data_IF_877819336379
#
_entry.id   IF_877819336379
#
_cell.length_a   1.000
_cell.length_b   1.000
_cell.length_c   1.000
_cell.angle_alpha   90.00
_cell.angle_beta   90.00
_cell.angle_gamma   90.00
#
_symmetry.space_group_name_H-M   'P 1'
#
loop_
_entity.id
_entity.type
_entity.pdbx_description
1 polymer ?
#
# COMPACT_ATOMS: atom_id res chain seq x y z
N UNK A 1 0.80 -4.87 10.66
CA UNK A 1 -0.74 -5.19 10.86
C UNK A 1 -1.68 -5.37 9.76
N UNK A 2 -1.57 -4.14 9.12
CA UNK A 2 -2.86 -4.27 8.07
C UNK A 2 -2.85 -4.97 6.92
N UNK A 3 -1.44 -5.22 6.57
CA UNK A 3 -1.24 -6.12 5.24
C UNK A 3 -1.87 -7.32 5.31
N UNK A 4 -1.81 -8.02 6.92
CA UNK A 4 -2.63 -9.20 6.95
C UNK A 4 -4.04 -8.81 7.36
N UNK A 5 -4.59 -7.97 8.01
CA UNK A 5 -6.03 -7.22 7.88
C UNK A 5 -6.61 -7.78 6.33
N UNK A 6 -5.85 -6.94 5.21
CA UNK A 6 -6.68 -7.34 3.86
C UNK A 6 -6.42 -9.33 3.92
N UNK A 7 -5.12 -9.57 3.61
CA UNK A 7 -5.10 -10.81 3.81
C UNK A 7 -6.50 -11.86 4.36
N UNK A 8 -6.63 -11.40 5.80
CA UNK A 8 -7.74 -11.97 6.57
C UNK A 8 -9.33 -11.95 6.19
N UNK A 9 -9.31 -10.08 5.52
CA UNK A 9 -10.48 -9.86 4.67
C UNK A 9 -10.86 -10.42 3.30
N UNK A 10 -9.60 -10.51 3.01
CA UNK A 10 -9.84 -11.69 1.19
C UNK A 10 -10.38 -13.25 1.81
N UNK A 11 -9.65 -13.25 2.69
CA UNK A 11 -9.96 -15.03 2.99
C UNK A 11 -11.49 -15.37 3.84
N UNK A 12 -11.33 -14.32 4.56
CA UNK A 12 -13.05 -14.38 5.10
C UNK A 12 -14.52 -13.74 4.62
N UNK A 13 -14.43 -12.70 3.41
CA UNK A 13 -15.39 -12.22 2.84
C UNK A 13 -15.60 -12.93 1.69
N UNK A 14 -14.68 -13.63 0.98
CA UNK A 14 -14.83 -13.82 -0.69
C UNK A 14 -14.76 -15.00 -0.51
N UNK A 15 -15.68 -15.83 -0.27
CA UNK A 15 -16.07 -17.12 -0.85
C UNK A 15 -16.52 -17.42 -1.97
N UNK A 16 -15.96 -18.47 -3.07
CA UNK A 16 -15.89 -18.82 -4.28
C UNK A 16 -14.53 -18.37 -4.93
N UNK A 17 -13.16 -17.93 -3.94
CA UNK A 17 -11.71 -17.71 -4.61
C UNK A 17 -11.07 -18.51 -4.61
N UNK A 18 -11.16 -19.71 -3.82
CA UNK A 18 -10.58 -20.53 -3.61
C UNK A 18 -9.57 -21.25 -5.18
N UNK A 19 -10.23 -20.79 -6.38
CA UNK A 19 -9.49 -21.29 -7.43
C UNK A 19 -8.10 -19.72 -7.91
N UNK A 20 -8.56 -18.97 -7.15
CA UNK A 20 -7.67 -17.37 -6.94
C UNK A 20 -6.63 -17.48 -6.63
N UNK A 21 -5.64 -17.46 -7.04
CA UNK A 21 -4.53 -17.20 -6.97
C UNK A 21 -3.90 -15.41 -6.69
N UNK A 22 -4.19 -15.18 -5.38
CA UNK A 22 -3.74 -12.97 -4.56
C UNK A 22 -2.74 -13.67 -4.27
N UNK A 23 -1.79 -12.22 -4.62
CA UNK A 23 -1.09 -11.96 -4.15
C UNK A 23 -0.71 -10.33 -3.87
N UNK A 24 -0.73 -10.74 -2.81
CA UNK A 24 -1.00 -9.51 -1.65
C UNK A 24 0.51 -8.84 -1.41
N UNK A 25 0.99 -7.70 -1.92
CA UNK A 25 2.50 -6.86 -1.55
C UNK A 25 2.35 -6.06 -0.84
N UNK A 26 3.36 -6.48 0.66
CA UNK A 26 3.15 -4.80 1.47
C UNK A 26 4.47 -4.23 1.20
N UNK A 27 4.78 -3.00 1.54
CA UNK A 27 6.05 -2.16 1.23
C UNK A 27 6.45 -1.42 2.25
N UNK A 28 7.66 -1.13 2.38
CA UNK A 28 8.27 -0.52 3.37
C UNK A 28 9.13 0.38 3.29
N UNK A 29 9.67 1.67 3.59
CA UNK A 29 11.01 2.14 3.58
C UNK A 29 11.80 1.84 4.62
N UNK A 30 10.92 1.59 5.74
CA UNK A 30 11.89 0.74 6.79
C UNK A 30 12.09 -0.25 6.91
N UNK A 31 13.64 -1.20 6.65
CA UNK A 31 14.13 -2.73 6.82
C UNK A 31 13.24 -3.08 8.25
N UNK A 32 13.39 -2.26 9.28
CA UNK A 32 12.97 -2.24 10.51
C UNK A 32 11.65 -3.14 10.63
N UNK A 33 10.42 -2.05 9.74
CA UNK A 33 9.16 -2.33 10.16
C UNK A 33 8.97 -3.41 8.88
N UNK A 34 9.85 -3.96 7.89
CA UNK A 34 9.31 -4.93 7.07
C UNK A 34 10.40 -6.55 7.89
N UNK A 35 11.15 -6.32 8.45
CA UNK A 35 11.36 -7.41 9.28
C UNK A 35 10.44 -8.06 10.36
N UNK A 36 9.88 -6.09 11.12
CA UNK A 36 8.64 -6.86 12.14
C UNK A 36 7.62 -7.71 11.23
N UNK A 37 7.34 -7.16 10.12
CA UNK A 37 6.00 -7.63 9.58
C UNK A 37 6.41 -8.86 9.05
N UNK A 38 7.35 -9.16 8.05
CA UNK A 38 7.87 -10.59 8.14
C UNK A 38 7.82 -12.41 8.96
N UNK A 39 7.74 -11.40 10.39
CA UNK A 39 7.73 -12.11 11.80
C UNK A 39 6.43 -12.62 12.02
N UNK A 40 5.45 -11.85 11.71
CA UNK A 40 4.18 -12.04 11.79
C UNK A 40 3.40 -12.32 13.56
N UNK A 41 4.25 -11.26 14.31
CA UNK A 41 4.51 -11.48 15.68
C UNK A 41 4.28 -9.83 15.85
N UNK A 42 2.24 -9.77 16.82
CA UNK A 42 2.27 -8.85 17.35
C UNK A 42 1.97 -8.95 18.47
N UNK A 43 2.30 -7.72 19.32
CA UNK A 43 1.88 -7.72 21.20
C UNK A 43 -0.12 -7.67 21.11
N UNK A 44 0.09 -7.97 22.13
CA UNK A 44 -2.31 -7.87 23.13
C UNK A 44 -2.13 -6.78 22.14
N UNK A 45 -1.90 -5.33 22.21
CA UNK A 45 -2.24 -4.19 21.99
C UNK A 45 -2.03 -3.58 20.78
N UNK A 46 -1.39 -4.80 20.12
CA UNK A 46 -1.19 -4.11 18.63
C UNK A 46 -2.66 -4.86 17.71
N UNK A 47 -3.23 -5.86 17.90
CA UNK A 47 -3.81 -6.92 17.59
C UNK A 47 -5.24 -6.41 18.01
N UNK A 48 -5.31 -6.09 19.46
CA UNK A 48 -6.66 -5.24 20.33
C UNK A 48 -7.31 -4.40 19.58
N UNK A 49 -6.03 -3.30 18.86
CA UNK A 49 -6.15 -1.60 17.98
C UNK A 49 -6.84 -1.86 16.79
N UNK A 50 -7.45 -3.07 16.15
CA UNK A 50 -7.59 -3.51 14.92
C UNK A 50 -8.29 -3.73 14.81
N UNK A 51 -8.68 -5.17 15.02
CA UNK A 51 -8.95 -6.16 15.27
C UNK A 51 -10.42 -6.51 15.84
N UNK A 52 -11.38 -7.42 15.38
CA UNK A 52 -12.10 -8.10 16.71
C UNK A 52 -11.99 -9.02 16.62
N UNK A 53 -12.28 -9.94 18.13
CA UNK A 53 -11.99 -11.20 18.89
C UNK A 53 -11.99 -12.18 18.17
N UNK A 54 -12.94 -12.11 17.16
CA UNK A 54 -13.01 -13.40 16.23
C UNK A 54 -12.16 -13.68 15.38
N UNK A 55 -12.10 -12.27 15.00
CA UNK A 55 -10.60 -12.28 13.74
C UNK A 55 -9.70 -13.21 14.06
N UNK A 56 -8.94 -12.05 15.69
CA UNK A 56 -7.75 -12.52 16.46
C UNK A 56 -8.06 -13.77 16.67
N UNK A 57 -8.99 -14.71 17.00
CA UNK A 57 -9.23 -16.04 17.14
C UNK A 57 -9.12 -16.91 15.94
N UNK A 58 -9.26 -16.78 14.96
CA UNK A 58 -9.44 -17.57 13.48
C UNK A 58 -8.38 -17.12 12.92
N UNK A 59 -7.24 -16.25 13.11
CA UNK A 59 -6.39 -15.77 12.38
C UNK A 59 -4.64 -15.60 12.75
N UNK A 60 -4.89 -16.00 14.00
CA UNK A 60 -4.05 -15.92 15.02
C UNK A 60 -3.73 -17.12 15.67
N UNK A 61 -2.67 -17.30 16.24
CA UNK A 61 -2.50 -18.36 17.86
C UNK A 61 -1.40 -17.37 18.41
N UNK A 62 -1.46 -17.68 20.02
CA UNK A 62 -0.72 -17.38 20.71
C UNK A 62 0.82 -18.07 20.42
N UNK A 63 1.90 -17.53 20.70
CA UNK A 63 3.35 -17.83 20.72
C UNK A 63 4.11 -16.75 21.98
N UNK A 64 3.90 -17.66 23.18
CA UNK A 64 4.44 -16.80 24.16
C UNK A 64 2.96 -16.13 24.92
N UNK A 65 3.82 -14.39 25.29
CA UNK A 65 2.74 -13.06 25.45
C UNK A 65 2.13 -12.37 24.12
N UNK A 66 2.96 -13.15 22.89
CA UNK A 66 2.64 -12.25 22.08
C UNK A 66 1.42 -13.56 20.78
N UNK A 67 1.12 -12.62 19.91
CA UNK A 67 -0.10 -12.75 18.65
C UNK A 67 0.83 -13.52 17.59
N UNK A 68 1.02 -15.07 16.76
CA UNK A 68 1.88 -14.76 15.63
C UNK A 68 0.31 -14.81 14.44
N UNK A 69 0.19 -14.54 13.35
CA UNK A 69 -0.12 -14.82 12.34
C UNK A 69 -0.18 -16.15 11.76
N UNK A 70 -1.48 -16.60 11.77
CA UNK A 70 -1.66 -18.13 11.01
C UNK A 70 -0.53 -18.38 9.25
N UNK A 71 -0.06 -19.21 9.26
CA UNK A 71 0.87 -19.59 8.19
C UNK A 71 -0.12 -19.80 6.81
N UNK A 72 -1.47 -20.06 6.86
CA UNK A 72 -2.08 -19.93 5.46
C UNK A 72 -2.51 -18.14 4.78
N UNK A 73 -2.60 -17.42 6.27
CA UNK A 73 -2.36 -15.98 6.09
C UNK A 73 -1.48 -15.42 5.75
N UNK A 74 0.01 -16.16 6.44
CA UNK A 74 1.24 -15.09 6.23
C UNK A 74 2.09 -15.56 4.75
N UNK A 75 1.26 -16.84 3.93
CA UNK A 75 1.53 -17.20 2.83
C UNK A 75 0.83 -16.72 1.55
N UNK A 76 0.11 -15.70 2.44
CA UNK A 76 -0.74 -14.72 1.02
C UNK A 76 0.03 -13.55 0.86
N UNK A 77 0.95 -13.55 1.98
CA UNK A 77 1.48 -11.73 2.01
C UNK A 77 3.02 -12.12 1.63
N UNK A 78 3.33 -11.25 0.59
CA UNK A 78 5.06 -10.52 0.50
C UNK A 78 5.15 -9.52 1.11
N UNK A 79 6.45 -8.88 1.56
CA UNK A 79 6.29 -8.21 2.29
C UNK A 79 8.34 -7.58 1.29
N UNK A 80 8.64 -6.30 0.92
CA UNK A 80 9.50 -6.07 0.00
C UNK A 80 9.81 -4.56 0.97
N UNK A 81 11.14 -3.93 0.92
CA UNK A 81 11.76 -2.69 1.16
C UNK A 81 11.11 -1.64 0.02
N UNK A 82 10.83 -0.68 -0.17
CA UNK A 82 10.72 0.13 -1.40
C UNK A 82 10.20 1.67 -0.46
N UNK A 83 11.45 2.31 -1.87
CA UNK A 83 10.62 3.41 -1.55
C UNK A 83 10.06 4.14 -2.57
N UNK A 84 8.54 5.03 -2.40
CA UNK A 84 7.93 5.77 -3.59
C UNK A 84 8.23 6.44 -4.34
N UNK A 85 9.48 6.82 -4.20
CA UNK A 85 10.64 7.93 -4.97
C UNK A 85 11.64 7.40 -6.21
N UNK A 86 11.28 5.79 -5.63
CA UNK A 86 12.26 5.28 -6.19
C UNK A 86 11.54 4.60 -7.30
N UNK A 87 12.14 4.85 -8.66
CA UNK A 87 11.24 4.09 -10.22
C UNK A 87 10.58 2.49 -10.00
N UNK A 88 9.72 2.63 -9.96
CA UNK A 88 8.88 1.47 -9.98
C UNK A 88 9.14 0.43 -11.18
N UNK A 89 10.59 -0.56 -11.18
CA UNK A 89 10.87 -1.10 -12.11
C UNK A 89 9.91 -2.76 -11.52
N UNK A 90 8.33 -2.73 -11.94
CA UNK A 90 7.62 -3.79 -11.92
C UNK A 90 7.31 -3.75 -13.59
N UNK A 91 7.24 -5.16 -14.15
CA UNK A 91 6.43 -5.82 -14.88
C UNK A 91 5.14 -5.99 -15.07
N UNK A 92 5.25 -6.20 -13.72
CA UNK A 92 3.61 -6.72 -13.50
C UNK A 92 2.51 -5.27 -12.88
N UNK A 93 1.82 -5.24 -13.32
CA UNK A 93 0.52 -4.54 -12.94
C UNK A 93 -0.33 -4.46 -11.74
N UNK A 94 -0.74 -3.52 -10.73
CA UNK A 94 -1.68 -4.17 -9.70
C UNK A 94 -3.30 -3.45 -9.86
N UNK A 95 -3.82 -4.39 -9.76
CA UNK A 95 -5.63 -4.03 -9.62
C UNK A 95 -6.20 -2.72 -8.52
N UNK A 96 -5.45 -3.28 -7.52
CA UNK A 96 -5.93 -2.47 -6.16
C UNK A 96 -4.42 -2.06 -5.58
N UNK A 97 -4.10 -0.70 -5.25
CA UNK A 97 -3.38 -0.15 -4.51
C UNK A 97 -3.72 0.46 -3.34
N UNK A 98 -3.40 0.63 -1.91
CA UNK A 98 -3.48 0.97 -0.91
C UNK A 98 -2.62 1.89 -0.67
N UNK A 99 -2.55 3.01 -0.62
CA UNK A 99 -1.47 4.28 -0.11
C UNK A 99 -2.13 5.25 0.63
N UNK A 100 -2.39 4.77 1.64
CA UNK A 100 -3.39 5.48 2.77
C UNK A 100 -2.36 6.22 3.60
N UNK A 101 -2.76 7.20 3.85
CA UNK A 101 -1.80 8.83 5.06
C UNK A 101 0.05 8.41 4.79
N UNK A 102 0.14 8.46 3.43
CA UNK A 102 1.53 8.76 3.33
C UNK A 102 1.80 9.64 2.23
N UNK A 103 1.11 10.41 1.25
CA UNK A 103 1.66 10.99 -0.01
C UNK A 103 1.36 12.42 0.86
N UNK A 104 0.74 12.68 2.42
CA UNK A 104 0.56 14.10 3.09
C UNK A 104 1.84 14.76 3.39
N UNK A 105 3.18 13.50 3.45
CA UNK A 105 4.50 13.95 3.67
C UNK A 105 5.36 14.02 2.70
N UNK A 106 4.52 14.34 1.26
CA UNK A 106 5.47 14.58 0.60
C UNK A 106 4.84 15.75 -0.05
N UNK A 107 5.49 16.34 -1.25
CA UNK A 107 5.43 18.55 -1.92
C UNK A 107 4.51 18.10 -2.37
N UNK A 108 3.77 18.84 -3.27
CA UNK A 108 3.07 18.64 -3.99
C UNK A 108 3.78 18.25 -5.94
N UNK A 109 4.61 18.33 -5.74
CA UNK A 109 5.66 17.89 -6.93
C UNK A 109 6.04 16.18 -6.92
N UNK A 110 6.16 16.20 -5.91
CA UNK A 110 6.73 14.84 -5.34
C UNK A 110 5.11 14.04 -4.78
N UNK A 111 4.19 13.90 -4.54
CA UNK A 111 2.89 13.70 -4.91
C UNK A 111 2.42 13.51 -5.99
N UNK A 112 2.39 14.24 -7.18
CA UNK A 112 2.04 14.26 -8.36
C UNK A 112 3.14 13.35 -9.23
N UNK A 113 4.40 12.76 -8.70
CA UNK A 113 5.28 12.01 -9.35
C UNK A 113 4.76 10.41 -8.76
N UNK A 114 4.21 10.55 -7.54
CA UNK A 114 4.50 9.52 -7.26
C UNK A 114 2.73 8.62 -7.56
N UNK A 115 1.81 9.52 -7.44
CA UNK A 115 0.68 9.08 -8.12
C UNK A 115 0.73 8.61 -9.60
N UNK A 116 1.76 9.28 -10.74
CA UNK A 116 1.85 9.05 -11.75
C UNK A 116 2.44 7.62 -11.84
N UNK A 117 3.24 7.33 -11.24
CA UNK A 117 4.43 6.19 -10.73
C UNK A 117 3.48 5.05 -10.58
N UNK A 118 1.98 5.21 -9.45
CA UNK A 118 1.22 4.54 -9.07
C UNK A 118 0.23 4.06 -10.03
N UNK A 119 -0.35 5.13 -11.03
CA UNK A 119 -1.37 5.24 -11.92
C UNK A 119 -0.63 4.21 -13.41
N UNK A 120 0.64 4.26 -13.55
CA UNK A 120 1.58 3.56 -14.59
C UNK A 120 2.04 1.99 -13.62
N UNK A 121 1.88 1.65 -12.82
CA UNK A 121 1.81 0.61 -12.44
C UNK A 121 0.87 0.34 -11.93
N UNK A 122 -0.77 0.32 -12.08
CA UNK A 122 -1.91 -0.24 -12.16
C UNK A 122 -2.31 -0.63 -13.61
N UNK A 123 -3.51 -1.92 -13.32
CA UNK A 123 -4.35 -2.47 -14.67
C UNK A 123 -5.05 -1.06 -15.36
N UNK A 124 -5.87 -0.88 -16.28
CA UNK A 124 -6.68 -0.08 -16.78
C UNK A 124 -7.55 -0.20 -15.75
N UNK A 125 -8.64 0.88 -15.22
CA UNK A 125 -9.51 0.59 -14.21
C UNK A 125 -8.73 0.05 -13.21
N UNK A 126 -7.78 -0.13 -12.52
CA UNK A 126 -7.26 -0.46 -11.51
C UNK A 126 -7.92 0.70 -9.79
N UNK A 127 -7.86 0.28 -9.53
CA UNK A 127 -8.52 0.77 -7.56
C UNK A 127 -7.23 1.33 -6.62
N UNK A 128 -7.06 2.71 -6.18
CA UNK A 128 -6.57 3.52 -5.42
C UNK A 128 -7.37 4.03 -4.27
N UNK A 129 -6.87 3.55 -2.89
CA UNK A 129 -7.52 3.77 -2.14
C UNK A 129 -6.23 4.44 -0.67
N UNK A 130 -7.01 6.23 -0.86
CA UNK A 130 -6.33 7.17 -0.18
C UNK A 130 -6.58 6.84 1.46
N UNK A 131 -5.91 7.72 2.43
CA UNK A 131 -6.38 8.02 3.58
C UNK A 131 -7.73 8.37 3.93
N UNK A 132 -8.71 8.29 4.64
CA UNK A 132 -10.38 9.33 4.73
C UNK A 132 -10.06 10.63 4.88
N UNK A 133 -9.40 11.02 5.32
CA UNK A 133 -8.83 12.55 5.30
C UNK A 133 -7.61 13.31 4.46
N UNK A 134 -6.95 12.11 3.54
CA UNK A 134 -5.96 12.51 2.85
C UNK A 134 -6.67 13.38 1.54
N UNK A 135 -6.41 15.07 1.85
CA UNK A 135 -6.73 15.50 0.66
C UNK A 135 -5.32 16.06 -0.17
N UNK A 136 -5.09 15.08 -1.64
CA UNK A 136 -4.01 15.19 -2.45
C UNK A 136 -4.89 15.90 -3.73
N UNK A 137 -4.23 17.34 -3.63
CA UNK A 137 -5.04 17.80 -4.98
C UNK A 137 -4.83 17.66 -6.14
N UNK A 138 -3.64 16.60 -6.91
CA UNK A 138 -3.35 16.87 -8.12
C UNK A 138 -3.83 15.13 -8.57
N UNK A 139 -4.61 14.21 -7.53
CA UNK A 139 -5.11 12.88 -7.52
C UNK A 139 -6.20 13.15 -8.89
N UNK A 140 -6.51 14.01 -9.26
CA UNK A 140 -7.88 13.72 -10.52
C UNK A 140 -6.59 14.11 -12.18
N UNK A 141 -5.64 14.49 -11.67
CA UNK A 141 -4.74 14.33 -13.03
C UNK A 141 -4.61 13.10 -13.58
N UNK A 142 -4.56 11.79 -12.31
CA UNK A 142 -4.05 10.40 -13.07
C UNK A 142 -5.52 9.31 -12.81
N UNK A 143 -6.24 9.80 -11.76
CA UNK A 143 -7.75 8.90 -11.27
C UNK A 143 -8.48 10.14 -12.12
N UNK A 144 -9.69 8.99 -11.53
CA UNK A 144 -11.17 9.27 -11.31
C UNK A 144 -11.88 8.86 -10.45
N UNK A 145 -12.14 9.78 -9.36
CA UNK A 145 -13.02 9.43 -8.02
C UNK A 145 -14.06 8.96 -8.34
N UNK A 146 -14.35 7.58 -7.27
CA UNK A 146 -15.55 7.02 -7.29
C UNK A 146 -16.51 7.57 -6.68
N UNK A 147 -17.80 7.49 -7.79
CA UNK A 147 -19.34 8.15 -6.73
C UNK A 147 -19.37 7.01 -5.65
N UNK A 148 -20.00 8.17 -4.54
CA UNK A 148 -20.18 7.16 -3.68
C UNK A 148 -19.25 6.70 -2.59
N UNK A 149 -17.91 6.65 -2.73
CA UNK A 149 -16.87 6.72 -1.71
C UNK A 149 -16.12 7.91 -1.65
N UNK A 150 -15.34 8.37 -0.32
CA UNK A 150 -14.84 9.59 -0.28
C UNK A 150 -13.17 9.38 -0.46
N UNK A 151 -12.75 8.25 -0.31
CA UNK A 151 -11.23 7.97 -0.72
C UNK A 151 -11.09 6.66 -1.52
N UNK A 152 -11.68 6.64 -3.14
CA UNK A 152 -11.84 5.28 -3.37
C UNK A 152 -11.89 6.40 -4.72
N UNK A 153 -10.97 5.71 -5.92
CA UNK A 153 -10.41 6.53 -7.08
C UNK A 153 -9.83 5.63 -8.00
N UNK A 154 -10.59 5.68 -9.05
CA UNK A 154 -10.54 4.74 -10.55
C UNK A 154 -8.84 4.75 -11.19
N UNK A 155 -7.87 4.41 -11.93
CA UNK A 155 -7.04 4.55 -12.55
C UNK A 155 -7.29 5.03 -14.35
N UNK A 156 -7.17 6.34 -14.66
CA UNK A 156 -7.40 6.45 -15.72
C UNK A 156 -6.48 5.74 -17.26
N UNK A 157 -5.94 5.05 -16.46
CA UNK A 157 -4.77 4.32 -17.57
C UNK A 157 -3.71 5.40 -18.44
N UNK A 158 -2.88 6.15 -17.65
CA UNK A 158 -2.05 7.37 -18.55
C UNK A 158 -0.99 6.78 -19.52
N UNK A 159 -0.80 7.01 -20.74
CA UNK A 159 0.64 6.69 -20.96
C UNK A 159 1.70 7.50 -20.67
N UNK A 160 2.61 6.83 -20.93
CA UNK A 160 4.36 7.23 -20.25
C UNK A 160 4.56 8.60 -21.14
N UNK A 161 4.09 8.78 -21.47
CA UNK A 161 4.43 10.46 -22.31
C UNK A 161 4.15 11.55 -21.62
N UNK A 162 3.14 11.17 -21.14
CA UNK A 162 2.52 12.23 -19.79
C UNK A 162 3.38 12.40 -18.79
N UNK A 163 4.69 11.09 -18.72
CA UNK A 163 5.74 10.95 -17.54
C UNK A 163 6.77 12.15 -17.97
N UNK A 164 7.15 12.08 -18.93
CA UNK A 164 8.38 12.77 -19.13
C UNK A 164 8.11 14.41 -19.15
N UNK A 165 6.71 15.02 -18.98
CA UNK A 165 6.79 16.04 -18.58
C UNK A 165 6.89 16.57 -17.12
N UNK A 166 7.04 15.43 -16.63
CA UNK A 166 7.47 15.92 -14.68
C UNK A 166 9.29 15.68 -14.80
N UNK A 167 9.67 16.69 -14.40
CA UNK A 167 11.38 16.93 -14.31
C UNK A 167 11.48 16.45 -13.25
N UNK A 168 12.62 15.30 -13.25
CA UNK A 168 13.10 14.75 -11.78
C UNK A 168 13.77 15.85 -10.42
N UNK A 169 12.74 15.98 -9.43
CA UNK A 169 13.30 16.84 -8.52
C UNK A 169 14.55 16.18 -7.83
N UNK A 170 15.20 15.69 -7.86
CA UNK A 170 16.20 15.29 -7.83
C UNK A 170 17.60 15.96 -8.03
N UNK A 171 17.31 16.39 -9.50
CA UNK A 171 17.94 17.53 -10.13
C UNK A 171 17.68 19.29 -9.77
N UNK A 172 16.97 19.29 -8.94
CA UNK A 172 16.42 20.55 -7.94
C UNK A 172 16.89 20.69 -6.59
N UNK A 173 17.56 19.58 -6.22
CA UNK A 173 18.15 19.79 -4.97
C UNK A 173 19.49 19.36 -5.13
N UNK A 174 20.36 19.41 -6.07
CA UNK A 174 21.68 20.14 -5.90
C UNK A 174 21.76 21.49 -5.64
N UNK A 175 20.92 22.41 -5.43
CA UNK A 175 21.12 23.59 -5.23
C UNK A 175 20.71 24.30 -3.73
N UNK A 176 19.79 23.27 -2.62
CA UNK A 176 20.13 23.44 -1.39
C UNK A 176 20.13 22.25 -0.78
N UNK A 177 21.03 22.04 0.08
CA UNK A 177 20.88 21.33 1.09
C UNK A 177 19.79 21.99 2.88
N UNK A 178 18.90 21.90 2.87
CA UNK A 178 18.30 21.90 3.69
C UNK A 178 17.46 20.82 4.04
N UNK A 179 17.73 20.00 5.62
CA UNK A 179 17.42 19.13 5.83
C UNK A 179 16.03 18.63 5.54
N UNK A 180 15.77 17.22 4.86
CA UNK A 180 14.46 16.66 5.21
C UNK A 180 14.11 16.25 6.20
N UNK A 181 12.85 16.62 6.51
CA UNK A 181 12.20 16.10 7.75
C UNK A 181 12.43 14.63 7.93
N UNK A 182 12.61 13.90 9.20
CA UNK A 182 13.40 12.40 8.89
C UNK A 182 12.80 11.20 9.26
N UNK A 183 11.24 11.49 8.61
CA UNK A 183 9.93 10.95 8.94
C UNK A 183 9.04 10.45 7.97
N UNK A 184 9.58 9.89 6.74
CA UNK A 184 8.32 9.59 5.87
C UNK A 184 8.01 7.68 6.26
N UNK A 185 6.56 7.74 6.14
CA UNK A 185 5.92 6.91 6.43
C UNK A 185 5.77 5.81 5.23
N UNK A 186 5.63 4.73 5.58
CA UNK A 186 5.01 3.34 4.51
C UNK A 186 3.52 4.00 3.66
N UNK A 187 4.33 3.10 2.12
CA UNK A 187 2.94 2.78 1.77
C UNK A 187 3.20 1.72 1.40
N UNK A 188 1.86 1.08 0.29
CA UNK A 188 1.63 -0.48 -0.20
C UNK A 188 0.94 -0.39 -1.50
N UNK A 189 1.81 -1.78 -2.55
CA UNK A 189 1.42 -1.85 -3.18
C UNK A 189 0.69 -3.32 -3.65
N UNK A 190 0.09 -3.92 -4.48
CA UNK A 190 -0.63 -4.86 -4.06
C UNK A 190 -0.48 -5.55 -5.87
N UNK A 191 -0.30 -7.14 -6.02
CA UNK A 191 -0.14 -7.61 -7.25
C UNK A 191 -0.85 -8.23 -7.75
N UNK A 192 -1.69 -8.47 -8.66
CA UNK A 192 -2.57 -9.81 -8.77
C UNK A 192 -1.93 -10.82 -9.93
N UNK A 193 -2.35 -11.93 -9.66
CA UNK A 193 -3.18 -12.70 -10.51
C UNK A 193 -4.40 -13.54 -9.30
N UNK A 194 -5.48 -13.09 -9.59
CA UNK A 194 -6.27 -11.76 -9.39
C UNK A 194 -5.97 -11.15 -8.24
N UNK A 195 -6.60 -9.92 -8.00
CA UNK A 195 -6.78 -9.43 -6.75
C UNK A 195 -5.85 -9.22 -5.18
N UNK A 196 -5.60 -7.87 -5.52
CA UNK A 196 -5.03 -7.67 -4.33
C UNK A 196 -4.99 -6.16 -3.53
N UNK A 197 -4.31 -5.97 -2.47
CA UNK A 197 -4.23 -4.93 -1.46
C UNK A 197 -3.37 -4.48 -0.66
N UNK A 198 -2.47 -3.46 -0.26
CA UNK A 198 -1.68 -2.99 0.75
C UNK A 198 -2.06 -1.94 1.85
N UNK A 199 -1.68 -2.08 2.54
CA UNK A 199 -1.96 -1.05 3.66
C UNK A 199 -1.31 -0.13 4.61
N UNK A 200 -1.31 1.19 5.33
CA UNK A 200 -0.44 1.40 5.71
C UNK A 200 -1.17 2.03 7.22
N UNK A 201 -1.08 2.44 8.06
CA UNK A 201 -1.16 3.20 8.77
C UNK A 201 -0.50 3.23 9.91
N UNK A 202 -0.23 4.35 11.04
CA UNK A 202 0.51 4.82 11.87
C UNK A 202 0.77 3.51 12.83
#
# INVERSE_FOLDING_TARGET
>A
LETYSLAMGVRNKFLGLDDWKIDIIGTDISSVAISKAQRGLYSNFEVQMGLNVRTILDCFHKDGEQWMVNDDIRKMVEFRRYNLLDDIALTDKFEVIFCRNVLRFFTPEYQRQILARLSNSQTQGGILYLGKNEHIPCVDEFYEKLSGYNCVYMSRGISMAKLKLVQDPREMLAEDEEEMPSFVRPSGIFKKRPFVSSVFDK
#
